data_IF_860614334515
#
_entry.id   IF_860614334515
#
_cell.length_a   1.000
_cell.length_b   1.000
_cell.length_c   1.000
_cell.angle_alpha   90.00
_cell.angle_beta   90.00
_cell.angle_gamma   90.00
#
_symmetry.space_group_name_H-M   'P 1'
#
loop_
_entity.id
_entity.type
_entity.pdbx_description
1 polymer ?
#
# COMPACT_ATOMS: atom_id res chain seq x y z
N UNK A 1 8.26 -11.83 3.26
CA UNK A 1 9.23 -11.82 2.60
C UNK A 1 9.91 -10.58 2.54
N UNK A 2 10.76 -10.56 2.63
CA UNK A 2 11.45 -9.41 3.28
C UNK A 2 12.95 -9.04 1.84
N UNK A 3 13.57 -7.81 2.28
CA UNK A 3 14.91 -7.94 1.49
C UNK A 3 15.33 -5.99 1.38
N UNK A 4 16.53 -5.91 1.09
CA UNK A 4 16.79 -4.63 1.25
C UNK A 4 17.03 -4.57 -0.87
N UNK A 5 17.55 -3.17 -0.57
CA UNK A 5 17.99 -2.44 -2.25
C UNK A 5 18.28 -1.27 -1.93
N UNK A 6 18.32 -0.49 -3.52
CA UNK A 6 18.37 0.90 -3.78
C UNK A 6 16.80 0.92 -4.42
N UNK A 7 15.55 1.71 -3.57
CA UNK A 7 14.60 1.41 -4.12
C UNK A 7 14.49 3.43 -4.73
N UNK A 8 15.49 4.03 -4.37
CA UNK A 8 15.69 5.09 -5.35
C UNK A 8 15.61 4.71 -6.74
N UNK A 9 15.96 3.63 -7.39
CA UNK A 9 16.15 3.12 -8.68
C UNK A 9 14.33 2.91 -9.28
N UNK A 10 13.35 2.85 -8.25
CA UNK A 10 12.13 2.59 -8.65
C UNK A 10 10.95 3.44 -8.14
N UNK A 11 11.92 4.92 -7.97
CA UNK A 11 11.15 6.57 -7.64
C UNK A 11 10.92 6.59 -5.89
N UNK A 12 11.12 5.86 -4.95
CA UNK A 12 11.41 6.34 -3.72
C UNK A 12 12.28 6.95 -3.57
N UNK A 13 11.49 8.47 -2.72
CA UNK A 13 12.48 9.58 -2.85
C UNK A 13 14.14 8.94 -1.87
N UNK A 14 15.13 9.72 -2.30
CA UNK A 14 16.29 9.72 -0.79
C UNK A 14 16.03 10.49 0.12
N UNK A 15 16.46 9.13 1.31
CA UNK A 15 15.66 9.80 2.46
C UNK A 15 14.48 9.23 3.07
N UNK A 16 13.67 9.14 2.19
CA UNK A 16 12.21 8.25 2.42
C UNK A 16 12.40 7.11 3.63
N UNK A 17 11.87 7.13 4.72
CA UNK A 17 12.17 6.20 5.95
C UNK A 17 11.12 5.25 5.94
N UNK A 18 10.20 5.92 4.64
CA UNK A 18 9.17 4.65 4.52
C UNK A 18 7.55 5.00 4.40
N UNK A 19 6.80 4.03 3.79
CA UNK A 19 5.27 4.08 3.88
C UNK A 19 4.84 2.68 3.58
N UNK A 20 3.04 2.71 4.04
CA UNK A 20 2.55 1.75 4.11
C UNK A 20 1.78 1.75 2.85
N UNK A 21 1.65 0.68 2.03
CA UNK A 21 1.34 0.02 1.38
C UNK A 21 0.28 -1.33 1.48
N UNK A 22 -1.50 -1.03 1.10
CA UNK A 22 -2.35 -1.49 1.73
C UNK A 22 -3.30 -2.21 0.92
N UNK A 23 -4.39 -3.22 1.04
CA UNK A 23 -5.67 -3.58 0.11
C UNK A 23 -6.43 -2.46 0.39
N UNK A 24 -6.68 -1.86 1.39
CA UNK A 24 -7.79 -1.21 2.06
C UNK A 24 -7.35 0.44 2.00
N UNK A 25 -6.77 1.10 1.05
CA UNK A 25 -6.63 2.17 0.69
C UNK A 25 -8.04 3.11 0.89
N UNK A 26 -7.91 4.51 1.38
CA UNK A 26 -9.11 5.47 0.93
C UNK A 26 -10.19 5.31 0.53
N UNK A 27 -10.11 4.23 -0.85
CA UNK A 27 -11.25 4.16 -1.84
C UNK A 27 -11.81 2.92 -1.31
N UNK A 28 -11.07 2.10 -0.60
CA UNK A 28 -11.57 0.52 -0.82
C UNK A 28 -10.84 -0.43 -2.59
N UNK A 29 -10.12 0.34 -2.83
CA UNK A 29 -9.45 -0.03 -3.99
C UNK A 29 -7.70 -0.66 -3.88
N UNK A 30 -7.58 -0.63 -2.48
CA UNK A 30 -5.84 -0.97 -2.10
C UNK A 30 -4.79 0.65 -2.49
N UNK A 31 -4.34 0.61 -2.05
CA UNK A 31 -2.91 1.61 -2.42
C UNK A 31 -1.81 1.48 -2.42
N UNK A 32 -1.04 1.25 -3.28
CA UNK A 32 -1.76 1.71 -4.74
C UNK A 32 -3.01 1.16 -5.20
N UNK A 33 -3.79 1.72 -5.53
CA UNK A 33 -5.15 1.53 -6.51
C UNK A 33 -4.96 0.56 -7.13
N UNK A 34 -5.06 -1.44 -7.59
CA UNK A 34 -4.76 -2.14 -7.80
C UNK A 34 -3.74 -2.89 -7.29
N UNK A 35 -3.42 -2.48 -6.53
CA UNK A 35 -2.48 -3.24 -5.87
C UNK A 35 -3.00 -4.94 -5.66
N UNK A 36 -3.10 -5.65 -6.18
CA UNK A 36 -3.48 -7.21 -6.06
C UNK A 36 -2.45 -8.35 -5.67
N UNK A 37 -2.21 -8.84 -4.53
CA UNK A 37 -1.41 -9.97 -4.63
C UNK A 37 -2.02 -11.29 -4.59
N UNK A 38 -1.64 -12.23 -5.26
CA UNK A 38 -1.93 -13.48 -6.15
C UNK A 38 -0.59 -14.73 -5.47
N UNK A 39 -0.66 -15.83 -5.21
CA UNK A 39 -0.10 -17.17 -4.42
C UNK A 39 -0.46 -18.43 -4.25
N UNK A 40 0.29 -19.33 -4.11
CA UNK A 40 0.05 -20.31 -4.21
C UNK A 40 0.36 -20.86 -2.51
N UNK A 41 0.68 -19.77 -1.83
CA UNK A 41 1.78 -20.34 -0.14
C UNK A 41 0.08 -20.83 0.23
N UNK A 42 -1.33 -20.96 -0.02
CA UNK A 42 -2.13 -21.37 0.95
C UNK A 42 -2.77 -22.58 -0.31
N UNK A 43 -2.27 -23.25 -0.86
CA UNK A 43 -2.47 -24.41 -2.02
C UNK A 43 -2.81 -23.57 -3.31
N UNK A 44 -4.26 -23.48 -4.28
CA UNK A 44 -4.46 -23.54 -5.37
C UNK A 44 -4.02 -21.60 -5.49
N UNK A 45 -3.83 -21.28 -6.51
CA UNK A 45 -3.39 -19.82 -6.75
C UNK A 45 -4.69 -19.59 -7.10
N UNK A 46 -4.28 -17.78 -6.06
CA UNK A 46 -5.61 -17.19 -5.49
C UNK A 46 -5.26 -16.06 -5.42
N UNK A 47 -5.98 -15.06 -5.44
CA UNK A 47 -5.67 -13.70 -4.65
C UNK A 47 -5.88 -13.74 -3.37
N UNK A 48 -5.06 -12.85 -2.95
CA UNK A 48 -4.60 -12.66 -0.88
C UNK A 48 -5.36 -11.05 -0.83
N UNK A 49 -6.48 -11.62 -0.42
CA UNK A 49 -7.19 -9.81 -0.23
C UNK A 49 -6.69 -9.11 1.10
N UNK A 50 -6.43 -9.24 2.00
CA UNK A 50 -5.44 -9.41 3.21
C UNK A 50 -3.70 -9.12 3.12
N UNK A 51 -3.07 -8.07 2.74
CA UNK A 51 -1.93 -8.01 2.47
C UNK A 51 -1.50 -7.09 2.97
N UNK A 52 -0.28 -6.62 3.77
CA UNK A 52 0.55 -5.16 3.91
C UNK A 52 2.15 -5.16 3.25
N UNK A 53 2.76 -3.98 2.95
CA UNK A 53 3.66 -3.64 2.39
C UNK A 53 4.42 -2.79 2.55
N UNK A 54 5.37 -2.77 3.36
CA UNK A 54 6.21 -1.58 4.20
C UNK A 54 7.46 -1.68 3.11
N UNK A 55 8.11 -0.68 2.14
CA UNK A 55 8.81 0.25 1.57
C UNK A 55 9.88 1.21 2.21
N UNK A 56 11.19 1.34 2.01
CA UNK A 56 11.88 2.11 2.45
C UNK A 56 11.99 2.46 1.53
N UNK A 57 13.82 3.77 1.42
CA UNK A 57 14.81 4.00 0.68
C UNK A 57 15.48 2.70 0.59
N UNK A 58 15.73 1.73 1.11
CA UNK A 58 16.34 0.57 1.43
C UNK A 58 16.23 -0.70 1.65
N UNK A 59 14.91 -0.53 2.42
CA UNK A 59 14.04 -1.68 2.56
C UNK A 59 12.97 -2.08 1.90
N UNK A 60 12.52 -3.43 2.16
CA UNK A 60 11.32 -3.89 1.65
C UNK A 60 10.70 -5.28 2.56
N UNK A 61 9.37 -4.91 2.58
CA UNK A 61 8.84 -5.96 3.69
C UNK A 61 7.00 -6.42 2.77
N UNK A 62 6.57 -7.24 2.91
CA UNK A 62 5.50 -7.83 2.37
C UNK A 62 4.89 -9.35 2.94
N UNK A 63 3.72 -9.07 3.39
CA UNK A 63 2.93 -10.28 3.91
C UNK A 63 1.62 -10.01 3.53
N UNK A 64 1.43 -11.23 3.13
CA UNK A 64 0.14 -11.56 2.64
C UNK A 64 -0.28 -12.81 3.92
N UNK A 65 -1.61 -12.29 3.90
CA UNK A 65 -2.24 -13.47 5.03
C UNK A 65 -3.71 -14.57 4.38
N UNK A 66 -3.35 -15.52 5.16
CA UNK A 66 -4.30 -16.92 4.91
C UNK A 66 -5.70 -16.81 4.77
N UNK A 67 -6.43 -16.46 3.65
CA UNK A 67 -7.45 -16.65 3.92
C UNK A 67 -8.91 -16.67 4.55
N UNK A 68 -8.06 -18.13 4.56
CA UNK A 68 -8.67 -19.52 5.50
C UNK A 68 -8.70 -19.35 6.76
N UNK A 69 -7.35 -18.11 7.07
CA UNK A 69 -7.19 -18.38 8.71
C UNK A 69 -8.58 -17.09 9.58
N UNK A 70 -8.45 -17.67 10.84
CA UNK A 70 -9.19 -16.68 11.75
C UNK A 70 -9.39 -15.53 11.66
N UNK A 71 -8.33 -14.47 11.36
CA UNK A 71 -8.37 -13.12 11.57
C UNK A 71 -7.42 -12.54 10.59
N UNK A 72 -7.60 -12.68 8.85
CA UNK A 72 -6.74 -12.34 8.30
C UNK A 72 -5.98 -10.95 7.71
N UNK A 73 -7.42 -10.45 8.24
CA UNK A 73 -6.97 -8.41 8.56
C UNK A 73 -5.54 -8.33 9.76
N UNK A 74 -6.12 -9.01 10.43
CA UNK A 74 -5.34 -8.47 12.04
C UNK A 74 -3.52 -9.26 12.02
N UNK A 75 -3.72 -10.07 10.68
CA UNK A 75 -2.36 -10.60 10.76
C UNK A 75 -1.79 -10.01 9.50
N UNK A 76 -2.35 -9.21 9.21
CA UNK A 76 -1.63 -8.01 7.91
C UNK A 76 -2.17 -6.57 7.99
N UNK A 77 -1.86 -6.58 9.49
CA UNK A 77 -2.28 -5.14 9.94
C UNK A 77 -1.15 -4.03 9.19
N UNK A 78 -2.08 -2.84 8.95
CA UNK A 78 -1.70 -1.68 7.93
C UNK A 78 -2.00 -0.54 8.62
N UNK A 79 -2.11 -0.02 9.71
CA UNK A 79 -2.06 1.38 10.69
C UNK A 79 -0.75 1.27 11.53
N UNK A 80 0.40 0.78 11.08
CA UNK A 80 1.87 1.16 11.82
C UNK A 80 3.07 1.13 11.35
N UNK A 81 2.41 1.97 9.79
CA UNK A 81 3.75 3.44 8.99
C UNK A 81 4.99 3.47 9.46
N UNK A 82 4.80 4.17 10.43
CA UNK A 82 6.05 4.72 11.01
C UNK A 82 6.98 3.87 11.89
N UNK A 83 6.76 2.97 11.99
CA UNK A 83 7.20 1.51 12.50
C UNK A 83 8.41 0.76 11.32
N UNK A 84 8.22 0.98 9.98
CA UNK A 84 8.93 0.33 9.53
C UNK A 84 9.25 -1.15 9.16
N UNK A 85 9.72 -2.15 8.30
CA UNK A 85 9.74 -3.73 8.27
C UNK A 85 10.32 -4.00 9.38
N UNK A 86 11.04 -3.76 10.36
CA UNK A 86 11.76 -4.37 11.06
C UNK A 86 10.90 -5.16 12.22
N UNK A 87 10.02 -4.07 12.90
CA UNK A 87 9.25 -3.81 13.72
C UNK A 87 7.96 -4.42 13.21
N UNK A 88 7.24 -4.27 12.07
CA UNK A 88 5.96 -4.64 11.27
C UNK A 88 5.84 -6.77 10.65
N UNK A 89 7.37 -6.62 10.16
CA UNK A 89 7.20 -7.72 10.03
C UNK A 89 9.08 -8.63 10.25
N UNK A 90 9.57 -9.04 11.46
CA UNK A 90 10.48 -9.38 11.88
C UNK A 90 11.04 -10.58 11.39
N UNK A 91 12.53 -10.67 10.85
CA UNK A 91 13.01 -11.59 10.05
C UNK A 91 14.32 -11.31 9.72
N UNK A 92 14.75 -12.67 8.66
CA UNK A 92 16.00 -12.22 7.84
C UNK A 92 15.95 -11.20 7.19
N UNK A 93 16.64 -10.05 6.76
CA UNK A 93 17.27 -9.21 5.67
C UNK A 93 18.61 -9.35 5.43
N UNK A 94 19.35 -10.35 5.54
CA UNK A 94 20.41 -10.46 5.29
C UNK A 94 20.56 -9.93 3.43
N UNK A 95 21.95 -9.50 2.99
CA UNK A 95 21.81 -9.31 1.54
C UNK A 95 22.38 -10.34 0.22
N UNK A 96 22.12 -10.12 -1.02
CA UNK A 96 22.49 -10.81 -1.67
C UNK A 96 21.94 -12.49 -2.18
N UNK A 97 20.83 -12.86 -1.59
CA UNK A 97 20.33 -13.44 -1.41
C UNK A 97 18.79 -14.03 -1.06
N UNK A 98 18.08 -14.41 -1.82
CA UNK A 98 16.63 -14.47 -0.86
C UNK A 98 16.76 -16.00 -0.15
N UNK A 99 15.49 -16.16 0.67
CA UNK A 99 15.42 -17.81 1.55
C UNK A 99 14.12 -17.72 1.07
N UNK A 100 13.86 -19.29 0.61
CA UNK A 100 12.75 -19.75 0.90
C UNK A 100 12.06 -20.88 1.84
N UNK A 101 11.65 -20.78 2.80
CA UNK A 101 11.85 -21.78 3.82
C UNK A 101 10.59 -21.97 3.81
N UNK A 102 10.00 -23.12 5.06
CA UNK A 102 8.69 -23.03 5.74
C UNK A 102 8.77 -22.49 7.01
N UNK A 103 8.15 -21.30 6.93
CA UNK A 103 8.18 -20.46 8.22
C UNK A 103 6.79 -20.82 9.06
N UNK A 104 6.54 -20.39 10.51
CA UNK A 104 6.00 -20.50 11.13
C UNK A 104 4.93 -19.15 10.86
N UNK A 105 3.53 -18.91 11.46
CA UNK A 105 3.02 -17.75 11.50
C UNK A 105 3.26 -16.92 13.12
N UNK A 106 3.69 -15.34 12.11
CA UNK A 106 4.01 -14.07 13.04
C UNK A 106 3.15 -14.12 13.99
N UNK A 107 3.36 -13.50 14.97
CA UNK A 107 2.46 -12.44 15.63
C UNK A 107 1.78 -11.68 14.94
N UNK A 108 0.47 -10.99 15.35
CA UNK A 108 -0.57 -10.29 14.58
C UNK A 108 0.24 -8.86 15.18
N UNK A 109 0.37 -7.92 14.28
CA UNK A 109 1.41 -6.77 14.36
C UNK A 109 0.63 -5.66 15.94
N UNK A 110 1.44 -5.00 16.36
CA UNK A 110 0.43 -4.61 17.55
C UNK A 110 0.38 -5.32 18.44
N UNK A 111 -0.10 -6.67 18.56
CA UNK A 111 -0.69 -7.20 19.65
C UNK A 111 0.11 -8.14 20.66
N UNK A 112 -0.01 -7.27 22.08
CA UNK A 112 0.85 -7.59 22.74
C UNK A 112 0.27 -8.62 23.92
N UNK A 113 -0.10 -9.72 24.14
CA UNK A 113 -0.69 -10.74 24.94
C UNK A 113 -1.98 -10.59 24.50
N UNK A 114 -2.39 -9.68 25.98
CA UNK A 114 -4.09 -9.50 25.76
C UNK A 114 -4.43 -8.02 25.56
N UNK A 115 -3.09 -7.12 25.25
CA UNK A 115 -3.27 -5.54 24.87
C UNK A 115 -2.94 -5.11 23.48
N UNK A 116 -3.29 -4.21 22.90
CA UNK A 116 -3.03 -3.68 21.58
C UNK A 116 -2.34 -2.23 21.36
N UNK A 117 -1.14 -2.55 21.03
CA UNK A 117 -0.93 -1.19 21.15
C UNK A 117 -1.44 -0.58 19.54
N UNK A 118 -1.21 1.07 19.67
CA UNK A 118 -1.48 1.64 18.23
C UNK A 118 -0.33 2.85 18.49
N UNK A 119 -0.16 3.03 17.24
CA UNK A 119 0.86 3.86 16.75
C UNK A 119 0.68 5.30 17.02
N UNK A 120 1.65 6.32 17.93
CA UNK A 120 2.11 7.43 18.06
C UNK A 120 1.61 7.55 20.23
N UNK A 121 1.37 6.62 20.33
CA UNK A 121 1.10 6.10 21.60
C UNK A 121 3.07 5.56 22.47
N UNK A 122 3.61 5.84 23.44
CA UNK A 122 4.80 6.00 24.19
C UNK A 122 4.27 5.44 25.47
N UNK A 123 5.76 3.96 25.83
CA UNK A 123 6.92 4.05 24.88
C UNK A 123 5.98 3.13 23.89
N UNK A 124 6.80 3.76 22.59
CA UNK A 124 6.89 1.97 21.32
C UNK A 124 7.20 0.53 22.11
N UNK A 125 5.98 -0.31 22.05
CA UNK A 125 6.96 -1.55 22.51
C UNK A 125 7.97 -1.97 21.26
N UNK A 126 9.11 -2.61 21.39
CA UNK A 126 9.52 -4.06 20.80
C UNK A 126 9.24 -4.45 19.57
N UNK A 127 9.59 -5.02 18.46
CA UNK A 127 9.24 -6.06 17.51
C UNK A 127 8.56 -7.24 18.25
N UNK A 128 7.81 -7.35 17.80
CA UNK A 128 7.46 -9.09 17.91
C UNK A 128 8.90 -10.07 17.65
N UNK A 129 9.37 -11.27 18.26
CA UNK A 129 10.18 -12.20 17.90
C UNK A 129 10.35 -12.84 16.49
N UNK A 130 11.17 -12.56 15.55
CA UNK A 130 10.82 -13.57 14.80
C UNK A 130 10.07 -14.63 14.90
N UNK A 131 9.49 -15.54 13.82
CA UNK A 131 8.96 -16.26 13.48
C UNK A 131 10.01 -17.22 13.15
N UNK A 132 9.90 -19.07 13.64
CA UNK A 132 10.82 -20.09 13.44
C UNK A 132 10.98 -19.97 11.82
N UNK A 133 11.60 -20.54 11.76
CA UNK A 133 12.06 -21.26 10.01
C UNK A 133 12.68 -22.41 9.85
N UNK A 134 12.37 -23.15 8.65
CA UNK A 134 12.93 -24.29 8.38
C UNK A 134 13.14 -24.52 6.82
N UNK A 135 13.68 -25.62 6.79
CA UNK A 135 13.79 -25.91 5.27
C UNK A 135 14.04 -24.88 4.14
N UNK A 136 15.19 -24.14 4.43
CA UNK A 136 15.45 -23.02 3.87
C UNK A 136 16.20 -23.41 2.69
N UNK A 137 15.80 -23.01 1.24
CA UNK A 137 16.74 -22.99 0.45
C UNK A 137 17.24 -21.25 0.01
N UNK A 138 18.35 -21.42 -0.13
CA UNK A 138 18.79 -20.13 -0.75
C UNK A 138 18.58 -19.78 -2.25
N UNK A 139 17.82 -18.68 -2.57
CA UNK A 139 17.26 -18.49 -3.81
C UNK A 139 18.33 -17.16 -4.28
N UNK A 140 19.16 -17.15 -5.64
CA UNK A 140 20.34 -16.13 -5.80
C UNK A 140 19.11 -14.79 -5.68
N UNK A 141 19.73 -13.54 -5.24
CA UNK A 141 19.13 -12.47 -5.58
C UNK A 141 19.24 -12.11 -7.27
N UNK A 142 18.15 -11.00 -7.59
CA UNK A 142 18.55 -10.32 -8.87
C UNK A 142 19.54 -9.68 -9.07
N UNK A 143 20.49 -10.26 -10.06
CA UNK A 143 21.43 -9.03 -10.25
C UNK A 143 21.29 -7.77 -11.46
N UNK A 144 21.10 -6.53 -11.03
CA UNK A 144 21.03 -5.74 -12.01
C UNK A 144 22.21 -6.01 -13.13
N UNK A 145 21.42 -6.30 -14.17
CA UNK A 145 22.38 -6.90 -15.70
C UNK A 145 22.04 -8.05 -15.62
N UNK A 146 22.00 -9.11 -15.02
CA UNK A 146 21.86 -10.58 -15.13
C UNK A 146 20.30 -11.31 -16.17
N UNK A 147 19.60 -9.74 -16.10
CA UNK A 147 18.01 -10.10 -16.99
C UNK A 147 18.36 -10.50 -18.34
N UNK A 148 18.60 -11.35 -18.92
CA UNK A 148 18.26 -11.83 -20.26
C UNK A 148 17.19 -11.96 -20.98
N UNK A 149 16.98 -10.52 -21.12
CA UNK A 149 15.40 -10.57 -21.72
C UNK A 149 15.09 -11.82 -22.46
N UNK A 150 15.87 -12.42 -23.52
CA UNK A 150 15.70 -13.93 -23.99
C UNK A 150 15.27 -15.00 -23.15
N UNK A 151 15.41 -15.09 -21.65
CA UNK A 151 15.26 -16.03 -20.62
C UNK A 151 13.68 -16.22 -20.63
N UNK A 152 13.13 -14.78 -20.82
CA UNK A 152 11.72 -14.88 -20.93
C UNK A 152 11.14 -15.47 -22.24
N UNK A 153 11.55 -16.64 -22.88
CA UNK A 153 10.97 -17.37 -23.74
C UNK A 153 10.42 -18.29 -23.09
N UNK A 154 8.79 -18.33 -23.28
CA UNK A 154 7.40 -19.15 -23.16
C UNK A 154 7.71 -20.49 -22.25
N UNK A 155 6.98 -19.99 -21.12
CA UNK A 155 6.61 -21.10 -20.40
C UNK A 155 5.37 -21.43 -21.47
N UNK A 156 5.38 -22.60 -21.83
CA UNK A 156 4.24 -23.87 -22.71
C UNK A 156 3.03 -23.79 -21.76
N UNK A 157 2.37 -22.76 -22.01
CA UNK A 157 0.60 -22.80 -21.84
C UNK A 157 0.40 -24.26 -22.17
N UNK A 158 0.62 -25.33 -21.68
CA UNK A 158 -0.10 -26.54 -21.89
C UNK A 158 -1.42 -26.40 -22.74
N UNK A 159 -1.56 -26.98 -23.52
CA UNK A 159 -2.77 -26.71 -24.55
C UNK A 159 -3.95 -27.29 -23.91
N UNK A 160 -4.84 -26.72 -23.45
CA UNK A 160 -5.73 -27.18 -22.84
C UNK A 160 -6.67 -26.09 -22.49
N UNK A 161 -7.41 -25.85 -23.39
CA UNK A 161 -8.35 -24.44 -23.37
C UNK A 161 -9.26 -25.13 -25.18
N UNK A 162 -10.40 -25.37 -24.28
CA UNK A 162 -11.23 -25.33 -25.88
C UNK A 162 -11.83 -24.09 -26.16
N UNK A 163 -11.85 -24.20 -27.96
CA UNK A 163 -12.40 -22.68 -28.19
C UNK A 163 -13.48 -22.16 -27.80
N UNK A 164 -12.90 -21.03 -27.88
CA UNK A 164 -14.11 -19.99 -27.37
C UNK A 164 -14.44 -19.15 -28.93
N UNK A 165 -16.15 -19.25 -29.58
CA UNK A 165 -16.34 -19.23 -30.66
C UNK A 165 -16.33 -17.74 -30.03
N UNK A 166 -15.57 -16.65 -31.46
CA UNK A 166 -16.06 -14.97 -31.29
C UNK A 166 -17.16 -15.09 -32.67
N UNK A 167 -17.93 -14.48 -31.74
CA UNK A 167 -19.17 -13.95 -31.92
C UNK A 167 -18.73 -12.33 -33.14
N UNK A 168 -19.00 -12.06 -34.36
CA UNK A 168 -18.89 -10.59 -35.10
C UNK A 168 -19.91 -9.69 -34.51
N UNK A 169 -19.38 -8.71 -33.94
CA UNK A 169 -20.20 -7.61 -34.30
C UNK A 169 -20.24 -6.52 -35.47
N UNK A 170 -20.93 -6.47 -36.18
CA UNK A 170 -20.89 -5.38 -36.98
C UNK A 170 -21.08 -3.84 -36.44
N UNK A 171 -20.40 -3.28 -36.72
CA UNK A 171 -20.56 -1.63 -36.21
C UNK A 171 -19.58 -0.91 -37.56
N UNK A 172 -20.17 0.03 -38.08
CA UNK A 172 -19.54 0.76 -39.55
C UNK A 172 -18.46 1.84 -38.43
N UNK A 173 -17.43 2.18 -39.27
CA UNK A 173 -16.86 2.91 -39.66
C UNK A 173 -16.44 4.30 -40.29
N UNK A 174 -16.68 5.44 -39.59
CA UNK A 174 -16.36 6.73 -40.19
C UNK A 174 -15.10 7.12 -40.36
N UNK A 175 -14.17 7.38 -41.51
CA UNK A 175 -12.82 7.56 -41.58
C UNK A 175 -13.16 9.14 -41.59
N UNK A 176 -12.89 9.84 -40.67
CA UNK A 176 -12.10 11.23 -41.20
C UNK A 176 -11.11 11.80 -41.34
N UNK A 177 -10.31 11.68 -42.74
CA UNK A 177 -8.84 11.68 -42.98
C UNK A 177 -8.26 13.39 -42.67
N UNK A 178 -6.87 12.89 -42.04
CA UNK A 178 -6.11 14.52 -41.84
C UNK A 178 -4.88 13.58 -42.96
N UNK A 179 -5.09 14.89 -44.28
CA UNK A 179 -4.12 15.34 -45.00
C UNK A 179 -3.14 16.27 -44.83
N UNK A 180 -2.34 16.80 -44.48
CA UNK A 180 -1.19 17.50 -45.26
C UNK A 180 -0.13 17.45 -44.82
N UNK A 181 1.30 17.57 -45.52
CA UNK A 181 2.75 17.72 -45.35
C UNK A 181 2.98 19.03 -46.13
N UNK A 182 4.38 19.30 -45.92
CA UNK A 182 5.11 20.13 -46.50
C UNK A 182 4.89 21.65 -45.88
N UNK A 183 6.36 22.74 -45.36
CA UNK A 183 7.21 23.67 -45.53
C UNK A 183 6.85 25.04 -45.72
N UNK A 184 7.44 25.98 -44.93
CA UNK A 184 8.38 26.87 -45.44
C UNK A 184 8.42 28.22 -44.11
N UNK A 185 10.10 28.65 -44.42
CA UNK A 185 10.56 29.38 -43.27
C UNK A 185 10.08 31.04 -43.18
N UNK A 186 10.63 31.30 -42.87
CA UNK A 186 10.90 32.72 -42.71
C UNK A 186 9.75 34.38 -41.53
N UNK A 187 10.78 34.37 -40.78
CA UNK A 187 11.18 35.92 -40.07
C UNK A 187 9.81 36.80 -39.43
N UNK A 188 10.50 37.28 -38.49
CA UNK A 188 10.06 38.15 -37.24
C UNK A 188 9.34 39.04 -38.25
N UNK A 189 8.19 39.77 -37.08
CA UNK A 189 7.72 41.25 -37.01
C UNK A 189 7.21 41.18 -35.41
N UNK A 190 7.58 42.08 -34.88
CA UNK A 190 7.28 42.76 -33.96
C UNK A 190 6.06 43.82 -34.28
N UNK A 191 4.36 44.14 -33.85
CA UNK A 191 3.82 45.10 -33.29
C UNK A 191 2.97 45.08 -32.34
N UNK A 192 3.07 46.17 -31.61
CA UNK A 192 1.80 47.01 -30.59
C UNK A 192 0.76 47.29 -31.00
N UNK A 193 -0.35 46.99 -30.29
CA UNK A 193 -1.76 47.44 -30.32
C UNK A 193 -2.25 47.62 -29.00
N UNK A 194 -2.24 48.86 -28.84
CA UNK A 194 -3.14 49.40 -27.36
C UNK A 194 -4.90 49.61 -28.15
N UNK A 195 -6.19 49.17 -27.19
CA UNK A 195 -7.07 49.87 -27.76
C UNK A 195 -8.66 49.29 -26.61
N UNK A 196 -8.70 49.47 -24.95
CA UNK A 196 -9.51 49.66 -24.28
C UNK A 196 -10.37 49.29 -24.99
N UNK A 197 -11.57 48.68 -23.36
CA UNK A 197 -13.29 48.73 -22.78
C UNK A 197 -14.02 47.95 -23.63
N UNK A 198 -14.32 46.71 -22.72
CA UNK A 198 -15.88 47.10 -21.87
C UNK A 198 -15.80 46.15 -21.02
N UNK A 199 -16.58 46.55 -20.14
CA UNK A 199 -16.76 45.47 -18.20
C UNK A 199 -17.97 45.03 -18.51
N UNK A 200 -17.82 44.01 -17.35
CA UNK A 200 -18.60 42.96 -16.86
C UNK A 200 -18.27 43.04 -15.32
N UNK A 201 -19.10 43.44 -14.05
CA UNK A 201 -18.64 43.66 -13.08
C UNK A 201 -19.56 42.10 -12.31
N UNK A 202 -18.83 41.06 -11.97
CA UNK A 202 -19.58 40.37 -10.58
C UNK A 202 -18.55 40.00 -9.74
N UNK A 203 -18.80 40.48 -8.25
CA UNK A 203 -18.54 40.07 -7.23
C UNK A 203 -18.65 38.73 -6.51
N UNK A 204 -17.51 38.19 -6.30
CA UNK A 204 -17.44 37.39 -4.82
C UNK A 204 -16.31 36.84 -4.25
N UNK A 205 -14.96 37.57 -3.44
CA UNK A 205 -15.25 37.14 -1.67
C UNK A 205 -13.92 36.23 -1.46
N UNK A 206 -13.24 36.78 -1.44
CA UNK A 206 -11.85 35.93 -0.71
C UNK A 206 -12.41 35.61 1.08
N UNK A 207 -11.80 34.81 1.58
CA UNK A 207 -11.54 34.81 3.14
C UNK A 207 -10.59 33.61 3.22
N UNK A 208 -9.50 33.90 3.20
CA UNK A 208 -8.58 33.46 4.19
C UNK A 208 -8.60 33.14 5.28
N UNK A 209 -8.45 32.54 6.39
CA UNK A 209 -8.37 32.93 8.02
C UNK A 209 -7.10 31.93 8.63
N UNK A 210 -6.40 32.29 9.23
CA UNK A 210 -4.91 32.30 9.46
C UNK A 210 -5.46 31.75 11.38
N UNK A 211 -4.73 30.68 11.89
CA UNK A 211 -5.38 30.33 13.24
C UNK A 211 -4.78 31.80 14.66
N UNK A 212 -5.31 31.58 15.50
CA UNK A 212 -4.51 31.78 17.14
C UNK A 212 -4.85 31.02 18.01
N UNK A 213 -3.78 30.67 18.47
CA UNK A 213 -3.75 30.10 20.15
C UNK A 213 -4.29 30.84 20.98
N UNK A 214 -4.96 30.56 21.88
CA UNK A 214 -5.53 30.51 23.09
C UNK A 214 -5.29 29.83 24.50
N UNK A 215 -4.09 29.84 25.18
CA UNK A 215 -3.98 29.55 26.41
C UNK A 215 -5.63 30.10 27.29
N UNK A 216 -5.62 29.64 28.35
CA UNK A 216 -6.48 29.84 29.75
C UNK A 216 -6.67 28.51 30.65
N UNK A 217 -5.67 28.76 32.21
CA UNK A 217 -6.33 27.75 32.72
C UNK A 217 -7.41 28.44 33.40
N UNK A 218 -7.67 27.44 35.05
CA UNK A 218 -8.70 26.53 34.84
C UNK A 218 -9.42 27.18 36.06
N UNK A 219 -11.15 27.05 36.17
CA UNK A 219 -12.39 27.53 36.94
C UNK A 219 -12.36 26.03 37.81
N UNK A 220 -12.35 25.99 38.75
CA UNK A 220 -13.19 24.87 39.67
C UNK A 220 -14.97 24.75 40.04
N UNK A 221 -15.42 24.10 39.60
CA UNK A 221 -16.32 23.68 40.77
C UNK A 221 -17.28 23.40 39.81
N UNK A 222 -17.85 21.92 40.92
CA UNK A 222 -19.15 21.06 41.07
C UNK A 222 -20.15 21.51 40.61
N UNK A 223 -20.36 19.63 39.99
CA UNK A 223 -22.33 19.70 40.97
C UNK A 223 -22.29 18.27 39.85
N UNK A 224 -23.09 17.27 40.90
CA UNK A 224 -24.06 16.45 40.42
C UNK A 224 -23.90 15.01 40.21
N UNK A 225 -23.75 13.85 40.63
CA UNK A 225 -24.04 12.89 41.29
C UNK A 225 -24.98 12.45 40.10
N UNK A 226 -25.32 11.49 39.06
CA UNK A 226 -26.05 10.69 38.48
C UNK A 226 -25.72 9.11 38.51
N UNK A 227 -25.59 8.19 39.39
CA UNK A 227 -25.32 6.79 39.18
C UNK A 227 -26.83 5.91 38.27
N UNK A 228 -26.04 5.67 37.53
CA UNK A 228 -26.93 3.94 36.33
C UNK A 228 -25.96 2.95 36.34
N UNK A 229 -26.12 2.47 37.89
CA UNK A 229 -26.12 0.63 37.10
C UNK A 229 -26.93 0.19 36.67
N UNK A 230 -26.10 -0.84 35.50
CA UNK A 230 -26.48 -1.67 35.37
C UNK A 230 -25.34 -2.78 34.40
N UNK A 231 -25.47 -4.04 34.71
CA UNK A 231 -25.57 -5.59 33.74
C UNK A 231 -24.00 -5.87 33.43
N UNK A 232 -23.31 -6.31 34.59
CA UNK A 232 -21.75 -7.19 34.30
C UNK A 232 -23.05 -8.33 34.01
N UNK A 233 -22.68 -9.19 33.47
CA UNK A 233 -22.65 -10.59 32.46
C UNK A 233 -21.75 -11.20 32.89
N UNK A 234 -21.79 -12.13 34.24
CA UNK A 234 -20.63 -13.14 33.95
C UNK A 234 -21.07 -14.63 33.03
N UNK A 235 -19.96 -14.38 32.20
CA UNK A 235 -20.07 -15.72 31.55
C UNK A 235 -18.85 -16.42 31.14
N UNK A 236 -18.83 -17.34 32.23
CA UNK A 236 -17.97 -18.43 32.51
C UNK A 236 -18.42 -19.67 31.42
N UNK A 237 -17.04 -19.73 30.71
CA UNK A 237 -16.82 -20.96 29.51
C UNK A 237 -15.84 -21.81 30.31
N UNK A 238 -16.78 -22.65 30.70
CA UNK A 238 -15.76 -24.53 31.22
C UNK A 238 -15.63 -24.74 29.94
N UNK A 239 -14.03 -25.00 30.01
CA UNK A 239 -13.47 -26.30 29.36
C UNK A 239 -14.29 -27.47 28.86
N UNK A 240 -14.36 -27.95 27.51
CA UNK A 240 -14.38 -29.39 26.99
C UNK A 240 -13.86 -29.25 25.72
#
# INVERSE_FOLDING_TARGET
VTGNGDFTKIGVTKGDEGGELDPHGATGKGNPIGGLVFGNAYGKMQQFHEWTNFMSVDEFCIRACNPAGTNPAAMCEHIYDVQGCKWNMPANYDNGYFENCLGDSSLPMGIYGTSTWHQSIQPTPPPHPVPSSSSCVRVASLTPGSVNAAALTTGTVGSGLTAFTTMTVSGSLIVSALSTAATTTGTAATVTGTGVSSAATTTASSSSQSGAKQRRGPLSSLWASAAIGLGVMVGAMVAL
#
